data_IF_262830985259
#
_entry.id   IF_262830985259
#
_cell.length_a   1.000
_cell.length_b   1.000
_cell.length_c   1.000
_cell.angle_alpha   90.00
_cell.angle_beta   90.00
_cell.angle_gamma   90.00
#
_symmetry.space_group_name_H-M   'P 1'
#
loop_
_entity.id
_entity.type
_entity.pdbx_description
1 polymer ?
#
# COMPACT_ATOMS: atom_id res chain seq x y z
N UNK A 1 7.52 3.88 10.18
CA UNK A 1 7.69 5.52 9.61
C UNK A 1 7.98 6.22 10.40
N UNK A 2 7.31 6.76 11.48
CA UNK A 2 7.64 7.46 12.48
C UNK A 2 9.51 7.80 12.40
N UNK A 3 10.17 7.00 12.90
CA UNK A 3 11.83 6.89 12.82
C UNK A 3 12.10 7.48 11.61
N UNK A 4 11.94 7.05 10.53
CA UNK A 4 12.33 7.49 9.14
C UNK A 4 11.66 8.86 8.70
N UNK A 5 10.57 9.50 9.53
CA UNK A 5 10.01 10.55 8.70
C UNK A 5 9.40 10.57 7.43
N UNK A 6 8.73 9.04 7.65
CA UNK A 6 7.66 8.69 6.43
C UNK A 6 6.42 9.06 6.91
N UNK A 7 5.68 10.02 5.82
CA UNK A 7 4.38 10.32 5.77
C UNK A 7 3.48 10.34 4.60
N UNK A 8 3.85 9.75 3.80
CA UNK A 8 2.67 9.19 2.87
C UNK A 8 3.67 7.61 2.01
N UNK A 9 3.15 6.88 1.83
CA UNK A 9 2.58 5.84 1.56
C UNK A 9 2.11 5.45 0.55
N UNK A 10 2.31 4.21 -0.33
CA UNK A 10 1.27 3.59 -1.10
C UNK A 10 1.39 2.00 -0.89
N UNK A 11 0.42 1.55 -1.21
CA UNK A 11 -0.36 0.39 -0.61
C UNK A 11 -0.55 -1.10 -1.79
N UNK A 12 0.32 -2.08 -1.57
CA UNK A 12 -0.25 -3.07 -2.57
C UNK A 12 -0.83 -4.08 -1.69
N UNK A 13 -2.20 -4.48 -2.09
CA UNK A 13 -2.70 -5.95 -1.60
C UNK A 13 -3.18 -6.81 -2.81
N UNK A 14 -2.91 -8.13 -2.20
CA UNK A 14 -3.71 -9.07 -3.16
C UNK A 14 -5.00 -9.08 -2.54
N UNK A 15 -5.70 -9.79 -4.04
CA UNK A 15 -7.50 -9.74 -3.92
C UNK A 15 -7.64 -10.85 -3.34
N UNK A 16 -7.06 -11.49 -2.19
CA UNK A 16 -7.66 -12.28 -1.57
C UNK A 16 -8.28 -12.18 -0.51
N UNK A 17 -9.23 -12.29 0.44
CA UNK A 17 -9.55 -12.41 1.92
C UNK A 17 -8.64 -11.87 2.51
N UNK A 18 -7.13 -12.33 2.70
CA UNK A 18 -5.75 -11.32 3.66
C UNK A 18 -5.82 -10.33 3.26
N UNK A 19 -5.70 -10.37 1.67
CA UNK A 19 -5.17 -8.70 0.90
C UNK A 19 -6.30 -7.69 1.21
N UNK A 20 -7.67 -8.24 1.46
CA UNK A 20 -9.04 -7.19 1.80
C UNK A 20 -8.82 -6.98 3.01
N UNK A 21 -8.75 -7.57 4.00
CA UNK A 21 -8.33 -7.58 5.25
C UNK A 21 -7.72 -6.69 5.95
N UNK A 22 -6.13 -7.03 5.54
CA UNK A 22 -5.11 -5.99 5.41
C UNK A 22 -5.03 -4.34 5.14
N UNK A 23 -5.56 -4.64 3.79
CA UNK A 23 -5.72 -3.41 3.06
C UNK A 23 -6.91 -2.64 3.82
N UNK A 24 -8.11 -3.14 4.64
CA UNK A 24 -9.17 -2.08 5.54
C UNK A 24 -8.20 -2.24 7.21
N UNK A 25 -7.56 -2.16 7.38
CA UNK A 25 -6.57 -2.16 8.49
C UNK A 25 -6.02 -1.29 8.62
N UNK A 26 -5.00 -0.90 7.38
CA UNK A 26 -4.20 -0.54 7.14
C UNK A 26 -5.09 1.31 6.46
N UNK A 27 -5.88 1.60 5.62
CA UNK A 27 -6.89 2.42 5.12
C UNK A 27 -6.91 3.24 6.92
N UNK A 28 -7.22 2.26 8.12
CA UNK A 28 -7.65 2.59 9.35
C UNK A 28 -7.06 3.08 10.11
N UNK A 29 -5.72 2.64 10.23
CA UNK A 29 -4.58 2.41 10.87
C UNK A 29 -4.02 3.83 10.50
N UNK A 30 -3.34 3.98 9.52
CA UNK A 30 -3.00 4.87 8.71
C UNK A 30 -2.94 6.24 8.93
N UNK A 31 -3.93 7.20 9.15
CA UNK A 31 -4.32 8.30 9.60
C UNK A 31 -4.77 8.48 11.10
N UNK A 32 -4.95 7.45 12.01
CA UNK A 32 -4.20 7.92 13.22
C UNK A 32 -2.69 7.73 13.38
N UNK A 33 -2.13 7.74 12.73
CA UNK A 33 -1.10 7.68 12.54
C UNK A 33 0.11 8.61 11.48
N UNK A 34 -0.88 9.32 11.36
CA UNK A 34 -0.19 10.76 10.44
C UNK A 34 0.29 9.79 9.38
N UNK A 35 -0.03 9.08 8.53
CA UNK A 35 0.07 8.95 7.65
C UNK A 35 -0.99 8.49 6.34
N UNK A 36 -0.59 9.50 5.36
CA UNK A 36 -1.34 9.32 3.94
C UNK A 36 -0.97 8.69 3.09
N UNK A 37 -2.21 7.69 2.38
CA UNK A 37 -2.27 6.68 1.81
C UNK A 37 -2.24 7.67 0.27
N UNK A 38 -1.37 7.32 -0.20
CA UNK A 38 -1.27 8.15 -1.67
C UNK A 38 -1.41 7.20 -3.23
N UNK A 39 -1.76 5.89 -2.56
CA UNK A 39 -1.76 4.49 -3.91
C UNK A 39 -2.51 4.23 -3.02
N UNK A 40 -3.31 3.38 -3.35
CA UNK A 40 -3.75 1.55 -2.93
C UNK A 40 -3.96 0.88 -4.29
N UNK A 41 -3.17 -0.06 -4.40
CA UNK A 41 -3.71 -1.09 -5.96
C UNK A 41 -3.54 -2.14 -5.44
N UNK A 42 -4.60 -3.04 -6.00
CA UNK A 42 -4.72 -4.48 -5.83
C UNK A 42 -4.53 -5.26 -6.99
N UNK A 43 -3.91 -6.26 -6.23
CA UNK A 43 -3.27 -7.14 -7.46
C UNK A 43 -3.58 -8.95 -7.24
N UNK A 44 -3.70 -9.61 -8.49
CA UNK A 44 -3.88 -10.52 -8.24
C UNK A 44 -3.57 -12.02 -7.68
N UNK A 45 -3.49 -12.69 -6.51
CA UNK A 45 -2.70 -13.80 -6.69
C UNK A 45 -1.63 -14.19 -7.23
N UNK A 46 -2.56 -15.09 -7.98
CA UNK A 46 -1.41 -15.25 -8.96
C UNK A 46 -0.65 -14.27 -10.14
N UNK A 47 -0.45 -13.08 -10.01
CA UNK A 47 0.05 -12.07 -10.54
C UNK A 47 1.74 -12.45 -10.49
N UNK A 48 2.61 -12.29 -10.94
CA UNK A 48 4.21 -12.89 -11.49
C UNK A 48 5.15 -11.63 -11.27
N UNK A 49 4.36 -10.53 -12.22
CA UNK A 49 5.26 -8.84 -12.33
C UNK A 49 4.02 -7.86 -11.78
N UNK A 50 4.86 -7.51 -11.25
CA UNK A 50 3.63 -6.03 -10.09
C UNK A 50 4.29 -4.73 -10.63
N UNK A 51 5.08 -4.57 -12.10
CA UNK A 51 5.48 -3.50 -12.28
C UNK A 51 5.07 -2.34 -12.35
N UNK A 52 3.38 -2.96 -13.06
CA UNK A 52 2.49 -1.67 -13.14
C UNK A 52 1.75 -0.88 -11.91
N UNK A 53 1.91 -2.01 -10.88
CA UNK A 53 0.97 -1.26 -9.97
C UNK A 53 2.28 -0.80 -8.73
N UNK A 54 3.37 -1.14 -8.99
CA UNK A 54 4.65 -0.27 -8.62
C UNK A 54 4.85 1.25 -8.97
N UNK A 55 4.96 1.01 -10.24
CA UNK A 55 4.87 2.18 -10.96
C UNK A 55 4.10 3.37 -10.82
N UNK A 56 2.62 3.16 -10.60
CA UNK A 56 1.51 3.80 -10.69
C UNK A 56 1.83 4.36 -8.52
N UNK A 57 2.56 3.79 -8.06
CA UNK A 57 2.28 4.05 -6.60
C UNK A 57 3.92 5.03 -6.36
N UNK A 58 4.54 4.83 -7.34
CA UNK A 58 6.11 5.60 -7.65
C UNK A 58 5.28 6.95 -8.07
N UNK A 59 4.78 6.89 -8.75
CA UNK A 59 3.72 8.06 -9.85
C UNK A 59 2.85 8.95 -8.42
N UNK A 60 2.17 8.39 -8.06
CA UNK A 60 1.70 8.81 -6.74
C UNK A 60 2.57 9.76 -5.67
N UNK A 61 3.99 9.53 -5.73
CA UNK A 61 4.91 10.07 -4.68
C UNK A 61 4.77 9.28 -3.77
N UNK A 62 4.69 8.28 -3.43
CA UNK A 62 4.48 7.32 -2.48
C UNK A 62 6.45 6.96 -1.48
N UNK A 63 6.35 7.51 -0.67
CA UNK A 63 7.91 7.95 0.17
C UNK A 63 7.87 6.46 0.40
N UNK A 64 7.26 5.42 0.63
CA UNK A 64 7.28 4.22 1.17
C UNK A 64 6.08 3.27 0.48
N UNK A 65 6.54 2.26 0.22
CA UNK A 65 5.36 1.00 -0.43
C UNK A 65 5.33 -0.63 0.86
N UNK A 66 4.09 -0.60 1.10
CA UNK A 66 3.81 -1.45 1.64
C UNK A 66 3.09 -2.42 1.50
N UNK A 67 3.37 -3.82 1.13
CA UNK A 67 2.50 -4.56 0.48
C UNK A 67 2.11 -5.98 1.95
N UNK A 68 0.85 -6.75 1.12
CA UNK A 68 -0.14 -7.36 2.00
C UNK A 68 -0.25 -8.13 1.12
N UNK A 69 -0.16 -9.44 1.10
CA UNK A 69 -0.76 -10.70 0.64
C UNK A 69 -1.38 -12.00 1.03
#
# INVERSE_FOLDING_TARGET
>A
MKRMKISKIGVLSGNTGFGKAGKGQIEKLAPENGITIVASEVYDKASTDLTAEVTKVKAAGAEALLNWS
#
